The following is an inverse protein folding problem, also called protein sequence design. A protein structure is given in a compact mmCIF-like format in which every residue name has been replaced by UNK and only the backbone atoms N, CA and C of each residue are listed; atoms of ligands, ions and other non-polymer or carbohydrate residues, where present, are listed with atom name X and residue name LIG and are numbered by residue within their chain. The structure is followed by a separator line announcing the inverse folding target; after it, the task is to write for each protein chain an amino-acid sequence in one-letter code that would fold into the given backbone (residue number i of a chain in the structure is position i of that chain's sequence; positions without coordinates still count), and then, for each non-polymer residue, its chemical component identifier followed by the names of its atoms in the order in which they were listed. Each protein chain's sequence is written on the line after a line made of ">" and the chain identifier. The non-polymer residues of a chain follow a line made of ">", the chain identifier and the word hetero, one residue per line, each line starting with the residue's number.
data_IF_288665297544
#
_entry.id   IF_288665297544
#
_cell.length_a   1.000
_cell.length_b   1.000
_cell.length_c   1.000
_cell.angle_alpha   90.00
_cell.angle_beta   90.00
_cell.angle_gamma   90.00
#
_symmetry.space_group_name_H-M   'P 1'
#
loop_
_entity.id
_entity.type
_entity.pdbx_description
1 polymer ?
#
# COMPACT_ATOMS: atom_id res chain seq x y z
N UNK A 1 96.05 3.11 23.39
CA UNK A 1 95.19 2.59 22.04
C UNK A 1 93.80 2.09 22.35
N UNK A 2 93.13 2.76 22.40
CA UNK A 2 91.43 2.40 23.05
C UNK A 2 90.99 2.28 21.57
N UNK A 3 90.13 0.76 21.19
CA UNK A 3 89.36 0.61 20.13
C UNK A 3 87.66 1.15 20.68
N UNK A 4 87.24 1.74 20.39
CA UNK A 4 85.91 2.04 20.46
C UNK A 4 84.87 1.18 19.73
N UNK A 5 83.84 0.38 20.23
CA UNK A 5 82.95 -0.11 19.43
C UNK A 5 81.61 0.28 19.05
N UNK A 6 81.57 0.21 17.56
CA UNK A 6 80.17 0.84 16.85
C UNK A 6 78.87 0.69 17.34
N UNK A 7 77.78 0.92 17.82
CA UNK A 7 76.32 1.24 18.14
C UNK A 7 76.00 0.78 16.80
N UNK A 8 75.35 -0.34 16.13
CA UNK A 8 74.81 -0.52 15.17
C UNK A 8 73.15 -0.08 15.54
N UNK A 9 72.33 1.38 15.34
CA UNK A 9 70.77 1.24 15.75
C UNK A 9 70.04 0.72 14.77
N UNK A 10 69.26 -0.03 15.34
CA UNK A 10 68.48 -0.68 14.82
C UNK A 10 67.22 -0.38 14.10
N UNK A 11 66.80 0.75 13.33
CA UNK A 11 65.70 1.22 13.32
C UNK A 11 64.62 0.29 13.24
N UNK A 12 63.38 -0.45 14.13
CA UNK A 12 62.60 -0.67 13.75
C UNK A 12 61.15 0.33 13.16
N UNK A 13 60.92 -0.44 11.87
CA UNK A 13 59.91 0.26 11.36
C UNK A 13 58.50 -0.12 11.51
N UNK A 14 57.66 0.51 12.55
CA UNK A 14 56.08 0.10 13.03
C UNK A 14 55.25 0.59 11.15
N UNK A 15 54.83 -0.58 10.52
CA UNK A 15 54.25 -0.32 9.85
C UNK A 15 52.94 -0.82 10.20
N UNK A 16 52.09 0.97 10.48
CA UNK A 16 50.05 1.05 10.93
C UNK A 16 50.05 0.27 9.22
N UNK A 17 49.36 -0.66 9.63
CA UNK A 17 48.29 -1.29 8.69
C UNK A 17 46.84 -0.39 9.10
N UNK A 18 46.95 0.47 8.46
CA UNK A 18 45.10 1.42 8.82
C UNK A 18 44.54 0.47 7.49
N UNK A 19 43.71 -0.69 8.46
CA UNK A 19 42.50 -0.94 7.98
C UNK A 19 41.31 -0.16 7.92
N UNK A 20 40.96 0.30 6.45
CA UNK A 20 40.09 0.95 6.14
C UNK A 20 38.39 0.19 6.04
N UNK A 21 37.99 0.18 6.96
CA UNK A 21 36.94 -0.27 7.23
C UNK A 21 35.91 0.41 6.10
N UNK A 22 35.49 -0.43 5.28
CA UNK A 22 34.17 -0.05 4.01
C UNK A 22 32.70 0.38 4.93
N UNK A 23 32.56 1.56 4.83
CA UNK A 23 31.04 1.28 5.49
C UNK A 23 30.09 0.52 4.21
N UNK A 24 29.87 -0.55 5.76
CA UNK A 24 28.59 -1.30 5.46
C UNK A 24 27.19 -0.93 4.72
N UNK A 25 27.31 -0.92 3.42
CA UNK A 25 26.30 -0.60 2.81
C UNK A 25 25.04 -0.71 3.34
N UNK A 26 24.00 -0.03 3.75
CA UNK A 26 23.16 -0.79 4.78
C UNK A 26 21.53 -1.20 3.35
N UNK A 27 21.89 -2.71 3.35
CA UNK A 27 21.23 -3.42 2.82
C UNK A 27 19.58 -2.61 3.20
N UNK A 28 18.98 -2.27 2.04
CA UNK A 28 17.40 -1.56 2.24
C UNK A 28 17.08 -3.03 2.57
N UNK A 29 16.09 -3.30 3.83
CA UNK A 29 15.37 -4.20 4.31
C UNK A 29 14.60 -4.29 3.20
N UNK A 30 14.02 -5.24 2.56
CA UNK A 30 12.77 -5.66 1.19
C UNK A 30 11.80 -5.30 2.16
N UNK A 31 10.57 -3.94 1.38
CA UNK A 31 9.52 -3.70 2.30
C UNK A 31 8.86 -4.80 1.85
N UNK A 32 8.37 -5.32 3.29
CA UNK A 32 7.36 -6.32 3.20
C UNK A 32 5.80 -5.41 2.40
N UNK A 33 5.49 -6.17 1.42
CA UNK A 33 4.24 -5.52 0.86
C UNK A 33 3.44 -5.95 1.58
N UNK A 34 2.26 -4.84 2.40
CA UNK A 34 1.13 -5.26 2.81
C UNK A 34 0.06 -6.36 1.96
N UNK A 35 -0.15 -7.38 2.99
CA UNK A 35 -0.74 -8.02 2.55
C UNK A 35 -2.54 -7.47 1.57
N UNK A 36 -2.70 -8.08 1.00
CA UNK A 36 -4.06 -7.22 -0.15
C UNK A 36 -4.48 -8.44 -1.37
N UNK A 37 -5.61 -8.49 -1.11
CA UNK A 37 -6.79 -9.12 -1.79
C UNK A 37 -7.93 -8.44 -2.69
N UNK A 38 -8.15 -8.65 -4.30
CA UNK A 38 -8.99 -7.90 -5.22
C UNK A 38 -10.45 -8.21 -4.28
N UNK A 39 -11.70 -7.69 -4.06
CA UNK A 39 -12.92 -7.98 -3.53
C UNK A 39 -13.54 -7.34 -4.06
N UNK A 40 -15.06 -7.41 -4.09
CA UNK A 40 -16.10 -7.04 -4.60
C UNK A 40 -16.69 -6.96 -2.97
N UNK A 41 -17.16 -5.78 -2.49
CA UNK A 41 -17.94 -5.76 -1.38
C UNK A 41 -19.00 -4.81 -1.33
N UNK A 42 -20.22 -5.53 -0.42
CA UNK A 42 -21.69 -4.73 -0.47
C UNK A 42 -20.79 -3.64 1.04
N UNK A 43 -21.62 -2.35 0.55
CA UNK A 43 -20.47 -1.19 1.90
C UNK A 43 -21.52 -0.39 2.63
N UNK A 44 -21.88 -0.02 3.51
CA UNK A 44 -22.37 1.11 4.31
C UNK A 44 -21.46 2.39 4.23
N UNK A 45 -21.60 3.66 3.52
CA UNK A 45 -20.85 4.71 3.59
C UNK A 45 -21.18 5.67 4.82
N UNK A 46 -20.19 5.75 5.59
CA UNK A 46 -19.87 6.25 6.81
C UNK A 46 -19.78 7.91 6.97
N UNK A 47 -18.96 7.94 5.39
CA UNK A 47 -18.70 9.58 5.08
C UNK A 47 -19.23 10.22 3.57
N UNK A 48 -19.58 11.01 3.34
CA UNK A 48 -19.68 10.90 1.75
C UNK A 48 -18.35 11.28 1.47
N UNK A 49 -18.47 10.83 0.09
CA UNK A 49 -16.99 11.50 -1.02
C UNK A 49 -16.69 13.08 -0.77
N UNK A 50 -15.35 13.03 -0.74
CA UNK A 50 -14.60 14.22 -0.42
C UNK A 50 -13.26 14.01 -1.64
N UNK A 51 -13.37 15.36 -2.49
CA UNK A 51 -12.44 15.08 -3.94
C UNK A 51 -11.02 15.24 -3.02
N UNK A 52 -9.86 15.00 -2.99
CA UNK A 52 -8.67 15.19 -2.43
C UNK A 52 -7.45 15.36 -4.18
N UNK A 53 -6.94 16.56 -4.00
CA UNK A 53 -5.84 16.55 -5.02
C UNK A 53 -4.44 16.28 -4.10
N UNK A 54 -3.62 15.43 -4.92
CA UNK A 54 -2.52 15.35 -3.91
C UNK A 54 -1.56 16.06 -4.91
N UNK A 55 0.36 16.19 -4.33
CA UNK A 55 1.01 16.49 -4.54
C UNK A 55 1.51 16.32 -5.81
N UNK A 56 1.08 14.78 -6.64
CA UNK A 56 1.17 14.89 -7.71
C UNK A 56 -0.05 15.14 -8.62
N UNK A 57 -0.42 16.05 -8.49
CA UNK A 57 -1.38 16.48 -9.35
C UNK A 57 -2.52 15.51 -9.55
N UNK A 58 -2.70 14.40 -8.88
CA UNK A 58 -3.70 13.44 -9.16
C UNK A 58 -5.22 13.43 -8.28
N UNK A 59 -6.31 13.54 -8.23
CA UNK A 59 -7.37 13.67 -7.67
C UNK A 59 -8.18 12.61 -7.47
N UNK A 60 -8.59 12.39 -6.32
CA UNK A 60 -8.96 11.29 -6.30
C UNK A 60 -10.45 11.96 -5.24
N UNK A 61 -11.43 10.22 -5.22
CA UNK A 61 -12.58 10.65 -4.01
C UNK A 61 -12.15 9.63 -2.99
N UNK A 62 -12.14 10.60 -1.81
CA UNK A 62 -11.58 9.70 -0.51
C UNK A 62 -12.72 9.46 0.32
N UNK A 63 -13.04 8.71 0.86
CA UNK A 63 -14.47 8.38 1.98
C UNK A 63 -14.18 7.53 3.30
N UNK A 64 -14.59 6.87 3.96
CA UNK A 64 -14.85 5.85 4.66
C UNK A 64 -16.23 5.41 4.83
N UNK A 65 -16.07 3.38 4.91
CA UNK A 65 -17.21 2.57 4.49
C UNK A 65 -17.06 1.45 5.51
N UNK A 66 -18.38 1.33 6.47
CA UNK A 66 -18.17 -0.30 6.71
C UNK A 66 -18.96 -1.63 5.45
N UNK A 67 -17.71 -2.50 5.64
CA UNK A 67 -17.83 -3.59 4.96
C UNK A 67 -19.25 -5.05 5.54
N UNK A 68 -20.18 -4.65 4.61
CA UNK A 68 -21.48 -5.59 5.24
C UNK A 68 -21.60 -7.14 4.90
N UNK A 69 -21.42 -7.37 3.75
CA UNK A 69 -20.59 -8.80 2.89
C UNK A 69 -19.37 -8.49 1.60
N UNK A 70 -18.95 -9.42 1.78
CA UNK A 70 -17.99 -9.31 0.46
C UNK A 70 -17.63 -10.68 -0.02
N UNK A 71 -17.41 -10.60 -1.24
CA UNK A 71 -16.60 -12.04 -2.06
C UNK A 71 -15.13 -11.43 -2.66
N UNK A 72 -14.23 -12.34 -2.87
CA UNK A 72 -12.60 -12.32 -3.28
C UNK A 72 -13.10 -12.79 -4.31
N UNK A 73 -12.07 -11.83 -5.39
CA UNK A 73 -12.85 -12.07 -6.58
C UNK A 73 -11.50 -13.48 -6.70
N UNK A 74 -11.86 -14.37 -7.78
CA UNK A 74 -11.65 -15.42 -8.32
C UNK A 74 -9.92 -15.56 -8.96
N UNK A 75 -9.24 -15.66 -9.44
CA UNK A 75 -8.15 -16.01 -9.54
C UNK A 75 -6.77 -14.27 -9.58
N UNK A 76 -6.98 -13.84 -8.46
CA UNK A 76 -6.60 -13.00 -7.93
C UNK A 76 -4.89 -13.84 -7.28
N UNK A 77 -4.12 -13.65 -8.41
CA UNK A 77 -2.67 -14.52 -7.71
C UNK A 77 -1.48 -13.93 -6.78
N UNK A 78 -2.39 -12.41 -6.83
CA UNK A 78 -1.28 -11.80 -5.74
C UNK A 78 -2.19 -12.05 -4.67
N UNK A 79 -3.49 -11.99 -4.34
CA UNK A 79 -4.01 -12.11 -2.95
C UNK A 79 -3.57 -12.75 -2.26
N UNK A 80 -3.68 -12.69 -0.79
CA UNK A 80 -3.00 -13.09 0.24
C UNK A 80 -4.16 -14.25 0.77
N UNK A 81 -4.52 -15.35 0.90
CA UNK A 81 -5.42 -16.08 1.30
C UNK A 81 -5.85 -15.96 2.59
N UNK A 82 -4.57 -15.78 3.46
CA UNK A 82 -4.97 -15.83 4.89
C UNK A 82 -5.06 -14.01 5.64
N UNK A 83 -5.74 -12.99 4.59
CA UNK A 83 -6.07 -11.78 4.60
C UNK A 83 -7.47 -11.55 5.50
N UNK A 84 -7.46 -11.49 6.42
CA UNK A 84 -8.95 -10.81 6.43
C UNK A 84 -9.12 -9.53 6.87
N UNK A 85 -10.69 -9.89 6.04
CA UNK A 85 -11.21 -8.52 5.93
C UNK A 85 -11.78 -8.60 6.73
N UNK A 86 -11.86 -6.69 7.78
CA UNK A 86 -12.34 -6.41 8.92
C UNK A 86 -14.02 -5.72 8.24
N UNK A 87 -14.83 -6.84 8.37
CA UNK A 87 -15.92 -5.90 8.04
C UNK A 87 -16.74 -5.14 9.93
N UNK A 88 -16.24 -5.09 11.26
CA UNK A 88 -16.19 -4.73 11.76
C UNK A 88 -15.62 -3.00 12.23
N UNK A 89 -14.91 -2.60 11.21
CA UNK A 89 -14.53 -1.08 11.28
C UNK A 89 -14.23 -0.40 10.04
N UNK A 90 -14.40 0.79 10.15
CA UNK A 90 -14.26 1.42 9.14
C UNK A 90 -12.90 1.12 8.26
N UNK A 91 -13.07 1.37 7.33
CA UNK A 91 -12.41 0.95 5.92
C UNK A 91 -12.05 2.34 4.68
N UNK A 92 -11.10 2.87 4.66
CA UNK A 92 -10.71 4.07 3.68
C UNK A 92 -10.56 3.59 2.27
N UNK A 93 -11.73 4.47 1.60
CA UNK A 93 -11.68 3.94 -0.13
C UNK A 93 -10.91 4.85 -0.70
N UNK A 94 -10.12 4.77 -1.55
CA UNK A 94 -9.59 5.87 -2.33
C UNK A 94 -9.82 5.42 -3.78
N UNK A 95 -10.69 6.22 -4.52
CA UNK A 95 -10.79 6.48 -5.84
C UNK A 95 -10.55 7.40 -6.52
N UNK A 96 -9.46 6.77 -7.48
CA UNK A 96 -8.67 7.94 -8.77
C UNK A 96 -9.72 8.11 -9.95
N UNK A 97 -9.98 9.45 -9.99
CA UNK A 97 -10.48 10.26 -10.85
C UNK A 97 -9.85 9.88 -11.85
N UNK A 98 -8.07 10.99 -11.78
CA UNK A 98 -7.28 11.10 -13.00
C UNK A 98 -7.05 9.49 -13.56
N UNK A 99 -7.47 8.31 -13.45
CA UNK A 99 -7.52 7.08 -13.96
C UNK A 99 -8.60 6.53 -14.18
N UNK A 100 -9.66 7.23 -14.99
CA UNK A 100 -10.50 6.84 -14.98
C UNK A 100 -11.79 6.59 -14.19
N UNK A 101 -11.39 6.48 -13.05
CA UNK A 101 -12.64 6.73 -12.20
C UNK A 101 -13.88 7.69 -12.16
N UNK A 102 -14.86 7.50 -12.51
CA UNK A 102 -16.15 7.89 -12.42
C UNK A 102 -16.45 8.96 -11.03
N UNK A 103 -16.74 10.11 -11.57
CA UNK A 103 -17.85 10.51 -10.32
C UNK A 103 -18.77 10.33 -9.67
N UNK A 104 -18.79 9.84 -8.55
CA UNK A 104 -20.23 9.23 -7.50
C UNK A 104 -20.53 10.07 -6.20
N UNK A 105 -21.71 10.07 -6.44
CA UNK A 105 -22.10 10.82 -5.79
C UNK A 105 -22.74 10.14 -4.43
N UNK A 106 -22.27 10.21 -3.03
CA UNK A 106 -22.80 9.20 -2.28
C UNK A 106 -23.15 9.85 -1.18
N UNK A 107 -23.86 9.71 -0.40
CA UNK A 107 -24.15 10.27 1.09
C UNK A 107 -24.14 9.03 1.82
N UNK A 108 -23.71 9.82 3.23
CA UNK A 108 -23.39 9.17 4.67
C UNK A 108 -24.89 8.26 5.05
N UNK A 109 -24.62 7.12 4.94
CA UNK A 109 -25.76 6.32 4.87
C UNK A 109 -25.81 5.32 3.92
N UNK A 110 -25.35 5.79 2.64
CA UNK A 110 -26.20 5.11 1.59
C UNK A 110 -25.37 3.38 1.25
N UNK A 111 -26.16 2.86 0.44
CA UNK A 111 -25.77 1.61 0.33
C UNK A 111 -24.80 1.59 -0.55
N UNK A 112 -23.21 1.01 -1.03
CA UNK A 112 -22.48 0.80 -2.29
C UNK A 112 -22.43 -0.53 -2.17
N UNK A 113 -21.68 -0.79 -3.50
CA UNK A 113 -21.00 -1.72 -3.98
C UNK A 113 -19.76 -1.23 -4.56
N UNK A 114 -18.63 -2.16 -4.07
CA UNK A 114 -17.28 -1.37 -4.26
C UNK A 114 -16.04 -2.58 -4.74
N UNK A 115 -15.92 -2.49 -5.88
CA UNK A 115 -14.83 -3.70 -6.34
C UNK A 115 -13.33 -2.56 -5.94
N UNK A 116 -12.67 -3.46 -5.62
CA UNK A 116 -11.29 -3.10 -5.78
C UNK A 116 -10.41 -3.75 -5.07
N UNK A 117 -8.94 -3.34 -4.27
CA UNK A 117 -7.95 -4.16 -3.69
C UNK A 117 -8.14 -3.44 -2.58
N UNK A 118 -8.83 -4.59 -1.55
CA UNK A 118 -8.68 -4.26 -0.01
C UNK A 118 -6.94 -5.06 0.46
N UNK A 119 -6.41 -3.55 1.29
CA UNK A 119 -5.05 -3.54 1.96
C UNK A 119 -5.05 -3.87 3.10
N UNK A 120 -4.71 -4.73 4.26
CA UNK A 120 -4.53 -4.12 5.58
C UNK A 120 -3.26 -3.92 6.02
N UNK A 121 -2.40 -3.09 6.18
CA UNK A 121 -1.27 -2.21 6.07
C UNK A 121 -1.19 -2.78 7.94
N UNK A 122 0.17 -3.37 8.66
CA UNK A 122 0.88 -3.39 9.66
C UNK A 122 0.45 -2.27 10.38
N UNK A 123 0.81 -1.01 9.97
CA UNK A 123 0.40 -0.19 10.91
C UNK A 123 -0.38 1.37 10.59
N UNK A 124 -1.48 0.63 9.93
CA UNK A 124 -2.32 1.86 8.97
C UNK A 124 -3.81 1.37 9.22
N UNK A 125 -4.60 2.51 8.36
CA UNK A 125 -6.12 2.04 8.49
C UNK A 125 -5.98 1.01 6.89
N UNK A 126 -7.09 -0.03 7.32
CA UNK A 126 -7.75 -0.52 6.06
C UNK A 126 -8.13 0.07 5.20
N UNK A 127 -7.56 -0.12 3.84
CA UNK A 127 -7.65 0.66 2.78
C UNK A 127 -8.66 -0.50 1.57
N UNK A 128 -9.40 0.58 1.00
CA UNK A 128 -10.10 -0.48 -0.75
C UNK A 128 -9.30 1.19 -1.54
N UNK A 129 -8.39 0.27 -2.32
CA UNK A 129 -8.03 1.34 -3.64
C UNK A 129 -8.12 0.36 -5.17
N UNK A 130 -7.96 0.77 -6.14
CA UNK A 130 -8.06 -0.21 -7.84
C UNK A 130 -9.42 0.45 -7.66
N UNK A 131 -9.94 1.07 -7.32
CA UNK A 131 -11.52 1.16 -7.54
C UNK A 131 -11.81 1.59 -9.13
N UNK A 132 -11.33 1.99 -9.75
CA UNK A 132 -11.81 2.64 -11.14
C UNK A 132 -11.26 1.51 -12.59
N UNK A 133 -11.86 1.21 -13.47
CA UNK A 133 -11.36 0.74 -14.69
C UNK A 133 -9.53 0.43 -14.83
N UNK A 134 -9.43 -0.61 -15.51
CA UNK A 134 -7.88 -1.34 -15.46
C UNK A 134 -7.57 -0.92 -16.96
N UNK A 135 -8.07 0.56 -17.35
CA UNK A 135 -7.35 1.19 -18.70
C UNK A 135 -6.21 1.13 -18.87
N UNK A 136 -5.05 1.19 -18.32
CA UNK A 136 -3.76 0.92 -18.38
C UNK A 136 -3.34 2.47 -18.23
N UNK A 137 -3.86 3.63 -18.11
CA UNK A 137 -4.01 5.03 -18.15
C UNK A 137 -2.64 5.50 -17.25
N UNK A 138 -3.26 4.49 -16.24
CA UNK A 138 -2.21 5.06 -14.88
C UNK A 138 -1.29 4.45 -14.49
N UNK A 139 -0.49 3.70 -15.29
CA UNK A 139 1.11 3.18 -15.30
C UNK A 139 1.50 2.09 -14.50
N UNK A 140 0.19 1.46 -13.82
CA UNK A 140 0.69 0.44 -13.13
C UNK A 140 1.30 -0.82 -13.87
N UNK A 141 2.66 -1.21 -14.19
CA UNK A 141 3.28 -1.93 -15.36
C UNK A 141 3.13 -3.29 -14.66
N UNK A 142 2.20 -3.70 -15.10
CA UNK A 142 1.32 -5.16 -14.51
C UNK A 142 -0.33 -4.96 -14.52
N UNK A 143 -1.24 -3.93 -14.55
CA UNK A 143 -2.53 -3.70 -14.51
C UNK A 143 -2.75 -4.29 -13.28
N UNK A 144 -3.88 -3.72 -12.51
CA UNK A 144 -5.24 -4.29 -11.63
C UNK A 144 -5.89 -4.64 -12.26
N UNK A 145 -7.19 -5.88 -11.90
CA UNK A 145 -8.56 -5.70 -12.19
C UNK A 145 -9.27 -4.89 -12.32
N UNK A 146 -10.23 -5.06 -13.01
CA UNK A 146 -11.10 -4.11 -13.31
C UNK A 146 -11.66 -3.78 -11.59
N UNK A 147 -11.54 -2.55 -11.34
CA UNK A 147 -12.31 -1.94 -10.20
C UNK A 147 -13.75 -0.61 -10.28
N UNK A 148 -14.57 -0.40 -9.65
CA UNK A 148 -15.66 0.13 -9.98
C UNK A 148 -16.21 0.76 -7.91
N UNK A 149 -16.81 1.59 -8.51
CA UNK A 149 -18.24 2.09 -7.61
C UNK A 149 -19.56 2.12 -8.00
N UNK A 150 -20.31 1.27 -7.36
CA UNK A 150 -22.03 2.05 -7.57
C UNK A 150 -23.07 2.30 -6.66
N UNK A 151 -23.72 2.97 -6.03
CA UNK A 151 -24.56 3.70 -5.44
C UNK A 151 -25.73 2.33 -5.69
N UNK A 152 -25.93 1.15 -4.53
CA UNK A 152 -27.03 0.42 -5.03
C UNK A 152 -28.35 0.40 -4.01
N UNK A 153 -29.22 -0.21 -3.83
CA UNK A 153 -30.53 -0.13 -2.69
C UNK A 153 -29.86 -0.53 -1.60
N UNK A 154 -30.34 0.78 -0.57
CA UNK A 154 -30.18 0.08 0.58
C UNK A 154 -30.98 -1.32 1.29
N UNK A 155 -32.03 -2.13 0.59
CA UNK A 155 -32.32 -2.96 0.84
C UNK A 155 -31.34 -4.42 0.73
N UNK A 156 -30.31 -4.07 -0.33
CA UNK A 156 -29.26 -4.65 -0.66
C UNK A 156 -28.17 -5.00 1.15
N UNK A 157 -28.44 -4.12 1.56
CA UNK A 157 -27.63 -3.99 2.99
C UNK A 157 -28.18 -4.41 4.09
N UNK A 158 -29.88 -4.99 3.75
CA UNK A 158 -30.05 -5.99 4.95
C UNK A 158 -30.27 -7.43 4.48
N UNK A 159 -30.29 -7.51 3.51
CA UNK A 159 -30.15 -8.60 2.59
C UNK A 159 -28.36 -9.27 2.71
N UNK A 160 -27.49 -8.68 2.73
CA UNK A 160 -26.10 -8.97 2.65
C UNK A 160 -25.80 -9.47 4.34
N UNK A 161 -26.39 -8.89 5.74
CA UNK A 161 -25.97 -8.57 6.70
C UNK A 161 -26.95 -10.53 7.14
#
# INVERSE_FOLDING_TARGET
>A
MQKTPRLWSIALGLALLVLAAAPAQGAKKPSKKSPHTQIVAVCRVETAPAEKTHKNNRTFLEFDVTIVSYERVPGDKAADPALAIRQDRRIHVVHDLSCGGERIVLAKGDAAEIRGEYVAPDNGKDLIHFTHPADGSCGTKGGHPDGGIRKIDAAALKKAA
#
